data_IF_634824836966
#
_entry.id   IF_634824836966
#
_cell.length_a   1.000
_cell.length_b   1.000
_cell.length_c   1.000
_cell.angle_alpha   90.00
_cell.angle_beta   90.00
_cell.angle_gamma   90.00
#
_symmetry.space_group_name_H-M   'P 1'
#
loop_
_entity.id
_entity.type
_entity.pdbx_description
1 polymer ?
#
# COMPACT_ATOMS: atom_id res chain seq x y z
N UNK A 1 -1.18 -21.76 -9.26
CA UNK A 1 -1.41 -20.46 -10.08
C UNK A 1 -0.87 -20.10 -10.84
N UNK A 2 -1.20 -20.06 -11.94
CA UNK A 2 -0.39 -20.34 -13.36
C UNK A 2 -1.25 -18.49 -14.24
N UNK A 3 -0.26 -17.82 -14.02
CA UNK A 3 -0.74 -16.80 -15.38
C UNK A 3 -0.21 -16.79 -16.53
N UNK A 4 -0.84 -16.71 -17.67
CA UNK A 4 -0.36 -16.54 -18.80
C UNK A 4 -0.59 -15.08 -19.43
N UNK A 5 0.19 -14.53 -20.24
CA UNK A 5 0.36 -13.14 -21.27
C UNK A 5 -0.10 -13.26 -22.31
N UNK A 6 -1.01 -12.26 -22.70
CA UNK A 6 -1.48 -12.03 -23.85
C UNK A 6 -1.09 -10.35 -24.27
N UNK A 7 -1.14 -10.27 -25.95
CA UNK A 7 -1.13 -9.48 -26.41
C UNK A 7 -2.15 -8.49 -27.04
N UNK A 8 -2.80 -7.56 -27.19
CA UNK A 8 -3.92 -6.89 -28.19
C UNK A 8 -2.78 -5.87 -28.49
N UNK A 9 -3.37 -5.26 -30.09
CA UNK A 9 -3.11 -4.24 -30.57
C UNK A 9 -4.04 -2.92 -29.96
N UNK A 10 -3.01 -2.26 -29.92
CA UNK A 10 -4.02 -1.05 -28.99
C UNK A 10 -5.43 -0.09 -29.94
N UNK A 11 -5.23 -0.61 -31.23
CA UNK A 11 -6.20 -0.19 -31.96
C UNK A 11 -7.58 -1.37 -31.88
N UNK A 12 -7.89 -2.16 -31.27
CA UNK A 12 -7.98 -3.56 -30.67
C UNK A 12 -7.52 -4.33 -31.61
N UNK A 13 -8.72 -5.53 -31.59
CA UNK A 13 -8.64 -6.99 -32.27
C UNK A 13 -8.35 -8.38 -31.42
N UNK A 14 -8.12 -9.55 -31.81
CA UNK A 14 -8.15 -10.55 -30.64
C UNK A 14 -6.69 -10.28 -30.19
N UNK A 15 -6.35 -11.01 -28.86
CA UNK A 15 -5.80 -11.26 -28.45
C UNK A 15 -5.02 -11.94 -28.75
N UNK A 16 -3.12 -12.15 -28.90
CA UNK A 16 -2.60 -13.10 -29.03
C UNK A 16 -1.71 -13.65 -27.97
N UNK A 17 -1.76 -14.98 -27.43
CA UNK A 17 -0.91 -15.48 -26.39
C UNK A 17 0.95 -15.19 -26.75
N UNK A 18 1.20 -14.54 -25.67
CA UNK A 18 2.54 -14.69 -25.60
C UNK A 18 2.99 -16.17 -25.04
N UNK A 19 4.11 -16.77 -25.79
CA UNK A 19 4.53 -18.04 -25.92
C UNK A 19 5.31 -18.33 -24.94
N UNK A 20 5.08 -18.10 -23.21
CA UNK A 20 5.17 -18.32 -21.99
C UNK A 20 4.63 -19.25 -21.77
N UNK A 21 5.14 -20.19 -20.99
CA UNK A 21 4.65 -21.18 -19.88
C UNK A 21 3.34 -20.47 -18.59
N UNK A 22 4.15 -19.82 -17.98
CA UNK A 22 3.60 -18.57 -17.17
C UNK A 22 4.25 -17.42 -17.26
N UNK A 23 3.31 -16.32 -16.65
CA UNK A 23 3.75 -15.20 -16.81
C UNK A 23 2.99 -13.94 -15.91
N UNK A 24 3.68 -13.26 -15.23
CA UNK A 24 2.95 -12.14 -14.07
C UNK A 24 3.20 -11.00 -14.87
N UNK A 25 3.25 -9.79 -14.01
CA UNK A 25 3.88 -8.50 -14.42
C UNK A 25 4.64 -8.14 -15.66
N UNK A 26 4.77 -7.69 -16.37
CA UNK A 26 5.72 -7.45 -17.48
C UNK A 26 6.10 -6.09 -18.33
N UNK A 27 7.17 -5.70 -18.91
CA UNK A 27 7.12 -4.61 -19.37
C UNK A 27 8.08 -4.99 -20.34
N UNK A 28 7.83 -4.12 -21.34
CA UNK A 28 8.00 -4.08 -23.11
C UNK A 28 9.84 -3.44 -22.85
N UNK A 29 10.55 -4.06 -23.50
CA UNK A 29 12.00 -3.35 -23.46
C UNK A 29 11.52 -1.89 -24.90
N UNK A 30 12.17 -0.88 -24.85
CA UNK A 30 11.81 -0.23 -25.81
C UNK A 30 11.63 -0.13 -27.09
N UNK A 31 12.29 -1.01 -27.62
CA UNK A 31 12.04 -1.25 -29.19
C UNK A 31 11.41 -2.71 -29.38
N UNK A 32 10.38 -2.78 -28.12
CA UNK A 32 9.61 -3.78 -28.51
C UNK A 32 9.66 -5.50 -28.67
N UNK A 33 11.24 -5.76 -28.50
CA UNK A 33 11.78 -7.12 -28.59
C UNK A 33 11.87 -7.71 -27.82
N UNK A 34 11.94 -7.33 -26.26
CA UNK A 34 12.06 -8.18 -25.38
C UNK A 34 11.19 -8.07 -24.57
N UNK A 35 10.84 -9.00 -23.21
CA UNK A 35 9.86 -8.52 -21.82
C UNK A 35 10.23 -8.62 -21.20
N UNK A 36 10.87 -8.10 -19.98
CA UNK A 36 10.94 -8.36 -18.87
C UNK A 36 9.18 -8.83 -18.21
N UNK A 37 9.77 -10.04 -17.23
CA UNK A 37 8.18 -10.76 -16.51
C UNK A 37 8.68 -11.37 -15.46
N UNK A 38 7.86 -11.35 -14.60
CA UNK A 38 7.68 -12.07 -13.79
C UNK A 38 6.84 -13.48 -13.90
N UNK A 39 7.63 -14.42 -13.06
CA UNK A 39 7.20 -16.09 -13.52
C UNK A 39 5.65 -16.55 -13.08
N UNK A 40 5.64 -15.82 -11.48
CA UNK A 40 4.40 -16.20 -10.82
C UNK A 40 3.63 -15.00 -10.94
N UNK A 41 2.43 -15.24 -10.94
CA UNK A 41 1.34 -13.88 -11.20
C UNK A 41 0.95 -13.45 -9.65
N UNK A 42 1.56 -13.37 -8.88
CA UNK A 42 1.14 -13.44 -7.10
C UNK A 42 2.01 -12.40 -6.45
N UNK A 43 1.50 -10.91 -6.68
CA UNK A 43 2.30 -9.89 -5.89
C UNK A 43 1.66 -9.27 -4.82
N UNK A 44 0.03 -9.82 -4.77
CA UNK A 44 -0.42 -9.50 -3.63
C UNK A 44 -0.52 -10.34 -2.36
N UNK A 45 1.05 -10.77 -2.40
CA UNK A 45 0.89 -11.94 -1.29
C UNK A 45 1.09 -11.35 0.05
N UNK A 46 -0.13 -12.03 1.80
CA UNK A 46 0.36 -11.57 2.74
C UNK A 46 1.87 -12.27 2.94
N UNK A 47 2.35 -12.73 2.17
CA UNK A 47 4.09 -13.42 2.90
C UNK A 47 5.17 -12.86 2.49
N UNK A 48 5.21 -12.12 3.46
CA UNK A 48 6.51 -11.29 3.88
C UNK A 48 7.87 -12.31 3.73
N UNK A 49 9.21 -12.04 3.45
CA UNK A 49 10.50 -12.84 3.15
C UNK A 49 9.86 -14.43 2.79
N UNK A 50 9.20 -14.75 2.19
CA UNK A 50 9.03 -15.98 1.63
C UNK A 50 10.04 -16.45 0.88
N UNK A 51 11.11 -17.27 1.33
CA UNK A 51 12.15 -18.09 0.93
C UNK A 51 11.54 -19.70 0.16
N UNK A 52 11.61 -19.74 -0.75
CA UNK A 52 11.09 -20.85 -1.75
C UNK A 52 10.76 -21.24 -3.20
N UNK A 53 9.71 -22.49 -4.08
CA UNK A 53 9.92 -22.56 -4.98
C UNK A 53 8.90 -21.26 -5.75
N UNK A 54 8.16 -20.54 -5.10
CA UNK A 54 7.17 -19.40 -5.38
C UNK A 54 7.77 -18.14 -4.89
N UNK A 55 9.12 -18.21 -4.73
CA UNK A 55 10.09 -16.55 -4.27
C UNK A 55 10.11 -16.54 -6.10
N UNK A 56 9.79 -15.25 -6.54
CA UNK A 56 9.42 -15.22 -8.10
C UNK A 56 11.05 -14.47 -8.37
N UNK A 57 11.39 -14.53 -9.37
CA UNK A 57 12.87 -13.88 -10.18
C UNK A 57 12.14 -13.02 -11.50
N UNK A 58 13.23 -11.87 -12.00
CA UNK A 58 12.92 -11.25 -12.89
C UNK A 58 13.56 -12.13 -14.39
N UNK A 59 12.89 -11.96 -15.76
CA UNK A 59 12.78 -13.22 -16.77
C UNK A 59 12.71 -12.24 -17.76
N UNK A 60 13.85 -12.31 -18.59
CA UNK A 60 13.84 -11.61 -19.65
C UNK A 60 13.40 -12.27 -21.05
N UNK A 61 12.37 -12.55 -21.87
CA UNK A 61 11.82 -13.18 -23.14
C UNK A 61 12.41 -12.29 -24.43
N UNK A 62 13.05 -12.88 -25.02
CA UNK A 62 13.62 -12.42 -26.49
C UNK A 62 12.38 -12.83 -27.63
N UNK A 63 11.70 -12.15 -28.12
CA UNK A 63 10.70 -12.24 -29.41
C UNK A 63 11.03 -13.02 -30.59
N UNK A 64 12.80 -12.50 -31.04
CA UNK A 64 13.41 -13.11 -32.28
C UNK A 64 13.64 -14.33 -32.04
N UNK A 65 14.49 -15.10 -30.58
CA UNK A 65 14.82 -15.95 -30.06
C UNK A 65 14.10 -17.17 -29.55
N UNK A 66 12.68 -16.61 -29.15
CA UNK A 66 12.27 -17.63 -28.14
C UNK A 66 12.62 -17.94 -27.13
N UNK A 67 13.57 -17.41 -27.14
CA UNK A 67 14.16 -17.72 -25.62
C UNK A 67 13.68 -16.75 -24.26
N UNK A 68 14.00 -17.52 -23.09
CA UNK A 68 13.61 -16.79 -21.95
C UNK A 68 14.92 -17.08 -21.15
N UNK A 69 15.56 -16.17 -20.14
CA UNK A 69 16.73 -15.84 -19.44
C UNK A 69 15.72 -15.23 -18.04
N UNK A 70 16.87 -16.08 -16.69
CA UNK A 70 16.64 -15.74 -15.72
C UNK A 70 17.77 -14.46 -15.07
N UNK A 71 17.61 -13.55 -15.17
CA UNK A 71 18.04 -12.08 -14.84
C UNK A 71 18.49 -12.00 -13.14
N UNK A 72 17.70 -12.29 -12.35
CA UNK A 72 17.86 -12.08 -10.92
C UNK A 72 17.79 -13.47 -10.67
N UNK A 73 18.46 -13.90 -9.22
CA UNK A 73 18.88 -14.84 -8.59
C UNK A 73 19.19 -14.99 -7.27
N UNK A 74 18.37 -14.73 -6.56
CA UNK A 74 18.27 -15.14 -4.92
C UNK A 74 17.28 -15.65 -4.28
N UNK A 75 17.63 -15.74 -3.20
CA UNK A 75 16.35 -16.57 -2.41
C UNK A 75 15.23 -15.89 -2.21
N UNK A 76 15.23 -14.38 -2.11
CA UNK A 76 13.79 -13.47 -1.84
C UNK A 76 13.06 -13.07 -3.17
N UNK A 77 12.02 -12.61 -3.10
CA UNK A 77 11.20 -12.08 -4.09
C UNK A 77 12.12 -10.89 -4.95
N UNK A 78 11.61 -11.27 -6.25
CA UNK A 78 11.96 -9.81 -7.07
C UNK A 78 10.90 -10.02 -8.06
N UNK A 79 10.03 -8.34 -8.32
CA UNK A 79 8.96 -8.63 -8.84
C UNK A 79 8.82 -7.11 -9.14
N UNK A 80 8.14 -7.12 -10.22
CA UNK A 80 7.45 -5.69 -11.10
C UNK A 80 8.67 -4.77 -11.74
N UNK A 81 9.13 -6.12 -12.65
CA UNK A 81 10.20 -5.70 -13.72
C UNK A 81 9.53 -4.14 -14.66
N UNK A 82 10.67 -3.37 -14.71
CA UNK A 82 9.99 -2.25 -15.38
C UNK A 82 11.21 -1.61 -16.70
N UNK A 83 11.04 -1.92 -17.08
CA UNK A 83 11.91 -1.25 -18.54
C UNK A 83 12.75 0.25 -18.28
N UNK A 84 13.53 0.71 -18.02
CA UNK A 84 14.34 2.05 -18.36
C UNK A 84 13.98 2.51 -20.20
N UNK A 85 13.54 3.76 -19.98
CA UNK A 85 13.38 4.24 -21.50
C UNK A 85 14.25 4.38 -22.42
N UNK A 86 15.24 4.21 -22.12
CA UNK A 86 16.82 3.92 -22.85
C UNK A 86 17.05 2.87 -23.41
N UNK A 87 16.28 1.48 -22.34
CA UNK A 87 16.62 -0.01 -22.91
C UNK A 87 18.24 -0.65 -21.98
N UNK A 88 18.67 0.10 -21.40
CA UNK A 88 19.96 -0.07 -20.87
C UNK A 88 19.42 -0.81 -19.68
N UNK A 89 18.34 -0.64 -18.95
CA UNK A 89 18.28 -0.85 -16.74
C UNK A 89 16.59 -1.59 -17.08
N UNK A 90 16.83 -2.55 -16.30
CA UNK A 90 15.65 -2.78 -15.94
C UNK A 90 14.75 -2.99 -14.51
N UNK A 91 14.14 -1.36 -13.83
CA UNK A 91 13.94 -1.51 -12.62
C UNK A 91 13.01 -3.01 -12.09
N UNK A 92 13.13 -2.83 -10.93
CA UNK A 92 12.28 -3.91 -10.05
C UNK A 92 12.45 -3.54 -8.33
N UNK A 93 11.39 -4.45 -7.92
CA UNK A 93 11.55 -4.22 -6.49
C UNK A 93 11.95 -5.58 -5.84
N UNK A 94 12.26 -5.59 -5.13
CA UNK A 94 13.20 -6.95 -4.19
C UNK A 94 12.94 -6.52 -2.45
N UNK A 95 12.42 -7.84 -1.68
CA UNK A 95 12.70 -7.92 -0.74
C UNK A 95 14.02 -8.84 0.28
N UNK A 96 14.70 -8.49 -0.44
CA UNK A 96 16.29 -9.15 -0.02
C UNK A 96 16.65 -8.17 0.99
N UNK A 97 16.53 -7.16 1.37
CA UNK A 97 16.96 -6.65 2.56
C UNK A 97 15.77 -6.62 3.77
N UNK A 98 14.47 -7.88 3.33
CA UNK A 98 13.41 -7.99 4.07
C UNK A 98 12.34 -7.15 4.04
N UNK A 99 12.76 -5.99 3.70
CA UNK A 99 11.85 -4.75 3.12
C UNK A 99 11.81 -4.64 1.36
N UNK A 100 10.57 -4.44 0.57
CA UNK A 100 10.33 -4.16 -0.68
C UNK A 100 11.19 -3.10 -0.75
N UNK A 101 12.51 -2.64 -1.69
CA UNK A 101 13.08 -1.79 -2.01
C UNK A 101 13.28 -1.69 -3.82
N UNK A 102 13.87 -0.46 -4.33
CA UNK A 102 13.55 -0.47 -5.31
C UNK A 102 15.41 -0.76 -6.23
N UNK A 103 15.84 -1.59 -7.05
CA UNK A 103 16.61 -1.86 -7.60
C UNK A 103 16.74 -1.65 -9.32
N UNK A 104 17.84 -1.68 -9.26
CA UNK A 104 17.93 -1.60 -10.89
C UNK A 104 18.83 -2.41 -11.48
N UNK A 105 18.59 -3.36 -12.50
CA UNK A 105 19.44 -4.19 -13.27
C UNK A 105 20.07 -3.52 -14.48
N UNK A 106 21.45 -3.54 -14.58
CA UNK A 106 22.23 -3.29 -15.84
C UNK A 106 22.02 -4.42 -16.92
N UNK A 107 21.56 -4.08 -18.10
CA UNK A 107 21.83 -5.03 -18.90
C UNK A 107 22.94 -5.40 -19.46
N UNK A 108 24.04 -4.47 -19.40
CA UNK A 108 25.14 -4.97 -20.27
C UNK A 108 26.57 -5.42 -19.46
N UNK A 109 26.36 -4.52 -17.99
CA UNK A 109 27.23 -5.16 -17.65
C UNK A 109 27.09 -6.51 -16.53
N UNK A 110 25.10 -6.95 -16.45
CA UNK A 110 24.80 -7.69 -15.72
C UNK A 110 24.82 -7.98 -14.18
N UNK A 111 24.85 -6.25 -13.82
CA UNK A 111 25.31 -6.24 -12.19
C UNK A 111 23.68 -5.40 -12.03
N UNK A 112 23.22 -5.36 -10.85
CA UNK A 112 22.47 -5.23 -9.91
C UNK A 112 22.90 -4.13 -8.96
N UNK A 113 22.09 -3.15 -8.86
CA UNK A 113 22.41 -2.11 -7.79
C UNK A 113 20.74 -1.88 -6.75
N UNK A 114 20.98 -1.72 -5.75
CA UNK A 114 19.55 -1.32 -4.83
C UNK A 114 19.73 0.35 -4.83
N UNK A 115 18.71 0.88 -5.37
CA UNK A 115 17.96 2.65 -5.60
C UNK A 115 17.77 3.08 -4.01
N UNK A 116 17.12 2.34 -3.14
CA UNK A 116 15.91 2.92 -1.94
C UNK A 116 16.64 2.03 -0.82
N UNK A 117 16.10 2.58 0.02
CA UNK A 117 17.20 1.89 1.62
C UNK A 117 15.58 1.93 2.65
N UNK A 118 14.64 2.14 2.56
CA UNK A 118 13.29 1.93 3.25
C UNK A 118 13.25 0.58 4.36
N UNK A 119 12.94 0.62 5.37
CA UNK A 119 13.29 -0.06 6.98
C UNK A 119 12.22 -0.36 7.27
N UNK A 120 10.85 0.29 7.16
CA UNK A 120 9.45 -0.12 7.75
C UNK A 120 8.70 -0.77 6.95
N UNK A 121 8.42 0.07 5.80
CA UNK A 121 7.21 -0.36 5.20
C UNK A 121 7.63 -0.70 3.61
N UNK A 122 6.84 -1.70 3.19
CA UNK A 122 7.55 -1.90 1.55
C UNK A 122 7.19 -0.91 0.63
N UNK A 123 8.34 -1.03 -0.62
CA UNK A 123 6.89 0.20 -1.60
C UNK A 123 6.45 -1.03 -2.06
N UNK A 124 5.23 -0.92 -2.84
CA UNK A 124 4.13 -1.57 -3.70
C UNK A 124 3.75 -0.40 -5.02
N UNK A 125 3.53 -1.18 -5.98
CA UNK A 125 2.84 -1.01 -7.32
C UNK A 125 3.67 0.09 -7.90
N UNK A 126 4.97 -0.10 -8.34
CA UNK A 126 5.80 0.75 -8.81
C UNK A 126 5.11 0.66 -10.19
N UNK A 127 5.32 1.85 -10.92
CA UNK A 127 5.23 1.95 -12.25
C UNK A 127 6.35 3.47 -12.91
N UNK A 128 6.79 3.20 -14.08
CA UNK A 128 7.81 3.95 -14.90
C UNK A 128 7.50 4.78 -15.68
N UNK A 129 7.69 5.70 -15.80
CA UNK A 129 7.38 6.60 -17.26
C UNK A 129 8.87 7.30 -17.07
N UNK A 130 8.92 8.42 -18.37
CA UNK A 130 10.25 8.88 -19.37
C UNK A 130 11.14 9.36 -17.88
N UNK A 131 11.11 9.68 -16.91
CA UNK A 131 11.63 10.41 -15.88
C UNK A 131 11.55 9.79 -14.51
N UNK A 132 10.25 9.20 -14.55
CA UNK A 132 10.31 9.27 -12.81
C UNK A 132 9.62 7.53 -12.77
N UNK A 133 10.00 6.76 -12.07
CA UNK A 133 9.58 5.45 -11.42
C UNK A 133 8.60 6.23 -9.57
N UNK A 134 7.26 6.10 -10.35
CA UNK A 134 6.48 6.37 -8.98
C UNK A 134 5.80 5.31 -7.90
N UNK A 135 6.06 5.02 -7.10
CA UNK A 135 5.40 3.90 -6.32
C UNK A 135 4.60 4.21 -4.87
N UNK A 136 4.00 3.38 -4.03
CA UNK A 136 3.57 3.48 -2.94
C UNK A 136 4.48 3.33 -2.18
N UNK A 137 4.67 4.11 -0.58
CA UNK A 137 5.15 3.53 0.49
C UNK A 137 4.70 4.37 1.62
N UNK A 138 4.45 3.20 2.64
CA UNK A 138 3.85 3.97 4.32
C UNK A 138 2.77 4.95 3.78
N UNK A 139 1.49 4.36 2.80
CA UNK A 139 0.69 5.06 2.59
C UNK A 139 0.88 6.25 1.97
N UNK A 140 1.71 6.52 1.58
CA UNK A 140 1.93 7.73 0.49
C UNK A 140 2.31 7.35 -0.57
N UNK A 141 2.77 8.21 -2.00
CA UNK A 141 3.14 8.46 -2.84
C UNK A 141 4.43 9.07 -3.32
N UNK A 142 5.68 8.14 -3.56
CA UNK A 142 6.65 8.50 -3.67
C UNK A 142 7.00 8.50 -5.20
N UNK A 143 7.77 9.38 -5.84
CA UNK A 143 8.81 9.30 -6.99
C UNK A 143 10.26 9.46 -6.92
N UNK A 144 10.64 8.23 -7.38
CA UNK A 144 11.75 8.58 -7.77
C UNK A 144 12.54 8.84 -9.11
N UNK A 145 13.25 10.16 -9.12
CA UNK A 145 13.96 10.65 -10.22
C UNK A 145 14.99 9.49 -11.19
N UNK A 146 14.49 9.50 -12.37
CA UNK A 146 15.09 8.48 -12.79
C UNK A 146 17.05 9.42 -13.31
N UNK A 147 17.23 10.99 -13.53
CA UNK A 147 17.78 11.11 -13.78
C UNK A 147 19.19 11.93 -12.80
N UNK A 148 18.61 12.09 -11.77
CA UNK A 148 19.25 12.46 -10.54
C UNK A 148 19.57 11.65 -9.50
N UNK A 149 18.85 10.55 -9.26
CA UNK A 149 18.79 9.48 -8.47
C UNK A 149 18.01 9.54 -6.85
N UNK A 150 17.18 11.00 -7.39
CA UNK A 150 16.26 11.09 -5.88
C UNK A 150 15.59 10.93 -5.98
N UNK A 151 14.62 10.49 -4.55
CA UNK A 151 13.44 10.21 -4.83
C UNK A 151 12.65 10.95 -3.54
N UNK A 152 11.51 11.43 -3.56
CA UNK A 152 10.61 12.68 -3.43
C UNK A 152 9.80 12.39 -2.86
N UNK A 153 8.54 12.44 -1.71
CA UNK A 153 6.89 12.30 -1.48
C UNK A 153 6.45 13.51 -2.68
N UNK A 154 5.44 12.89 -3.13
CA UNK A 154 4.60 13.68 -4.51
C UNK A 154 3.45 14.05 -3.76
N UNK A 155 3.18 15.32 -3.00
CA UNK A 155 1.63 16.00 -2.73
C UNK A 155 0.98 15.81 -3.16
N UNK A 156 0.01 15.32 -3.08
CA UNK A 156 -1.56 15.65 -3.48
C UNK A 156 -2.39 16.57 -2.83
N UNK A 157 -2.88 17.13 -3.29
CA UNK A 157 -3.65 18.69 -2.95
C UNK A 157 -5.01 17.97 -3.81
N UNK A 158 -6.08 17.90 -2.89
CA UNK A 158 -7.47 17.67 -3.17
C UNK A 158 -8.63 18.62 -2.57
N UNK A 159 -8.97 19.52 -3.90
CA UNK A 159 -9.53 20.57 -3.69
C UNK A 159 -11.17 20.22 -3.49
N UNK A 160 -12.27 19.72 -2.89
CA UNK A 160 -13.67 19.62 -2.75
C UNK A 160 -13.99 20.27 -1.59
N UNK A 161 -15.09 20.09 -1.46
CA UNK A 161 -16.20 20.83 -0.14
C UNK A 161 -16.06 19.92 0.90
N UNK A 162 -15.69 18.71 0.73
CA UNK A 162 -16.00 17.67 1.86
C UNK A 162 -17.19 17.37 2.35
N UNK A 163 -18.39 17.41 1.85
CA UNK A 163 -19.57 17.75 2.02
C UNK A 163 -19.78 16.00 3.17
N UNK A 164 -19.13 14.95 2.81
CA UNK A 164 -19.39 13.98 3.33
C UNK A 164 -19.20 13.76 4.64
N UNK A 165 -17.72 14.52 5.04
CA UNK A 165 -17.00 15.24 6.32
C UNK A 165 -17.44 15.89 7.12
N UNK A 166 -18.71 16.69 6.86
CA UNK A 166 -19.31 18.16 7.44
C UNK A 166 -19.97 17.37 8.75
N UNK A 167 -19.62 17.59 9.89
CA UNK A 167 -20.12 17.47 11.06
C UNK A 167 -21.54 17.47 11.11
N UNK A 168 -22.61 16.50 11.25
CA UNK A 168 -23.83 16.53 11.07
C UNK A 168 -24.33 15.73 12.56
N UNK A 169 -25.67 16.59 12.83
CA UNK A 169 -26.34 15.66 13.92
C UNK A 169 -27.11 14.37 13.55
N UNK A 170 -26.08 13.47 14.51
CA UNK A 170 -27.15 12.41 14.27
C UNK A 170 -27.82 11.48 15.59
N UNK A 171 -28.95 10.92 15.16
CA UNK A 171 -29.74 10.18 16.69
C UNK A 171 -28.95 8.93 16.69
N UNK A 172 -27.99 8.97 17.80
CA UNK A 172 -27.55 7.69 18.35
C UNK A 172 -27.77 7.04 19.08
N UNK A 173 -29.15 7.00 19.58
CA UNK A 173 -30.12 6.46 20.95
C UNK A 173 -29.52 5.05 20.74
N UNK A 174 -29.87 4.37 19.48
CA UNK A 174 -29.92 2.88 19.42
C UNK A 174 -27.81 2.77 18.96
N UNK A 175 -27.26 3.56 19.23
CA UNK A 175 -25.57 2.77 18.92
C UNK A 175 -24.99 2.86 20.14
N UNK A 176 -25.61 2.93 21.70
CA UNK A 176 -25.04 3.05 22.59
C UNK A 176 -24.51 1.85 23.09
N UNK A 177 -23.00 1.83 23.60
CA UNK A 177 -22.28 0.80 23.75
C UNK A 177 -21.82 0.21 25.60
N UNK A 178 -21.95 1.28 25.87
CA UNK A 178 -21.65 1.31 27.19
C UNK A 178 -22.37 2.77 28.39
N UNK A 179 -22.18 2.41 29.22
CA UNK A 179 -22.76 3.71 30.17
C UNK A 179 -22.49 3.32 32.01
N UNK A 180 -21.93 4.64 31.98
CA UNK A 180 -21.87 4.67 33.60
C UNK A 180 -21.85 5.77 34.66
N UNK A 181 -22.47 5.39 35.54
CA UNK A 181 -22.90 6.62 36.15
C UNK A 181 -22.01 6.82 37.28
N UNK A 182 -21.97 8.52 37.47
CA UNK A 182 -20.67 9.13 38.19
C UNK A 182 -20.96 8.95 39.89
N UNK A 183 -19.62 8.48 40.28
CA UNK A 183 -20.10 8.26 41.97
C UNK A 183 -21.26 9.58 42.57
N UNK A 184 -21.26 10.63 42.35
CA UNK A 184 -22.29 10.90 42.60
C UNK A 184 -23.63 11.26 42.10
N UNK A 185 -23.89 10.68 40.82
CA UNK A 185 -25.36 10.22 40.96
C UNK A 185 -25.60 11.58 39.70
N UNK A 186 -24.67 12.38 39.33
CA UNK A 186 -25.41 13.71 38.57
C UNK A 186 -25.09 14.04 37.36
N UNK A 187 -24.42 12.75 37.13
CA UNK A 187 -23.58 12.36 35.59
C UNK A 187 -23.52 11.23 34.88
N UNK A 188 -23.86 11.17 34.08
CA UNK A 188 -23.65 9.41 33.25
C UNK A 188 -22.49 9.70 32.38
N UNK A 189 -21.80 8.75 31.60
CA UNK A 189 -20.92 8.96 30.68
C UNK A 189 -21.70 7.38 30.08
N UNK A 190 -21.60 8.19 28.80
CA UNK A 190 -22.00 6.67 27.39
C UNK A 190 -20.99 6.84 26.43
N UNK A 191 -20.55 5.65 26.09
CA UNK A 191 -20.04 5.69 25.03
C UNK A 191 -20.76 5.21 23.98
N UNK A 192 -21.21 5.47 22.56
CA UNK A 192 -21.75 5.83 21.74
C UNK A 192 -21.37 6.30 20.44
N UNK A 193 -21.32 5.12 19.02
CA UNK A 193 -20.52 5.97 17.38
C UNK A 193 -19.18 5.96 17.77
N UNK A 194 -18.42 5.57 18.71
CA UNK A 194 -16.63 5.46 18.79
C UNK A 194 -17.02 7.34 19.34
N UNK A 195 -17.58 8.09 20.25
CA UNK A 195 -17.38 8.81 21.36
C UNK A 195 -17.95 8.88 22.41
N UNK A 196 -17.31 9.38 23.39
CA UNK A 196 -17.74 9.25 24.96
C UNK A 196 -18.19 10.75 25.02
N UNK A 197 -19.54 10.66 25.52
CA UNK A 197 -20.58 11.61 26.17
C UNK A 197 -20.35 11.60 27.10
N UNK A 198 -20.69 12.93 28.21
CA UNK A 198 -21.17 12.88 29.64
C UNK A 198 -22.66 13.93 29.24
N UNK A 199 -23.54 13.06 30.35
CA UNK A 199 -24.88 13.52 29.52
C UNK A 199 -25.75 13.93 31.56
N UNK A 200 -26.32 15.17 31.88
CA UNK A 200 -26.64 15.25 33.49
C UNK A 200 -27.30 14.56 32.88
N UNK A 201 -27.80 13.97 34.51
CA UNK A 201 -29.14 13.19 34.86
C UNK A 201 -30.35 13.59 34.77
N UNK A 202 -30.48 14.94 35.07
CA UNK A 202 -31.56 15.99 35.05
C UNK A 202 -31.50 17.19 33.79
N UNK A 203 -31.25 18.46 34.72
CA UNK A 203 -31.00 19.53 33.59
C UNK A 203 -29.50 19.76 33.28
N UNK A 204 -29.10 20.42 31.86
CA UNK A 204 -27.77 20.97 31.58
C UNK A 204 -27.24 20.25 30.13
N UNK A 205 -26.11 20.80 29.89
CA UNK A 205 -25.38 20.37 28.99
C UNK A 205 -24.80 19.16 28.61
N UNK A 206 -24.95 18.32 28.08
CA UNK A 206 -23.92 17.23 27.43
C UNK A 206 -22.87 17.70 26.52
N UNK A 207 -21.99 16.76 26.63
CA UNK A 207 -20.57 17.22 26.86
C UNK A 207 -20.46 16.20 25.96
N UNK A 208 -19.85 16.43 24.03
CA UNK A 208 -18.89 14.90 23.76
C UNK A 208 -17.38 15.00 24.54
N UNK A 209 -16.85 14.04 25.17
CA UNK A 209 -15.41 14.36 25.68
C UNK A 209 -14.46 14.23 24.97
N UNK A 210 -14.27 13.13 23.24
CA UNK A 210 -13.20 13.05 22.80
C UNK A 210 -13.23 13.39 21.77
N UNK A 211 -14.52 13.78 20.75
CA UNK A 211 -14.56 14.63 20.53
C UNK A 211 -13.34 13.83 18.84
N UNK A 212 -13.02 12.62 18.86
CA UNK A 212 -12.69 11.94 18.04
C UNK A 212 -12.77 11.64 16.67
N UNK A 213 -13.18 12.61 15.12
CA UNK A 213 -13.75 11.83 14.40
C UNK A 213 -12.99 10.27 13.58
N UNK A 214 -12.07 10.52 13.73
CA UNK A 214 -10.19 9.43 13.40
C UNK A 214 -10.24 8.21 14.56
N UNK A 215 -10.70 8.26 15.47
CA UNK A 215 -10.92 7.07 16.58
C UNK A 215 -12.27 6.37 16.60
N UNK A 216 -11.86 5.07 17.41
CA UNK A 216 -12.84 4.16 18.01
C UNK A 216 -12.77 4.27 19.57
N UNK A 217 -13.64 5.26 20.53
CA UNK A 217 -13.89 4.90 21.70
C UNK A 217 -14.80 4.50 22.73
N UNK A 218 -14.34 3.59 23.32
CA UNK A 218 -15.37 2.55 23.72
C UNK A 218 -15.12 2.53 25.55
N UNK A 219 -16.08 1.66 25.79
CA UNK A 219 -16.32 1.30 26.79
C UNK A 219 -15.91 1.56 28.72
N UNK A 220 -16.70 2.87 28.18
CA UNK A 220 -16.34 4.59 29.39
C UNK A 220 -16.26 3.69 30.84
N UNK A 221 -15.98 4.20 31.91
CA UNK A 221 -15.73 4.15 33.11
C UNK A 221 -15.42 5.52 33.90
N UNK A 222 -16.13 5.72 35.59
CA UNK A 222 -15.89 6.77 35.94
C UNK A 222 -15.01 6.24 37.49
N UNK A 223 -13.95 7.27 37.70
CA UNK A 223 -12.90 6.57 38.86
C UNK A 223 -14.12 6.98 39.86
N UNK A 224 -13.45 6.18 40.84
CA UNK A 224 -14.53 5.87 42.35
C UNK A 224 -14.62 7.29 42.80
N UNK A 225 -13.60 8.20 42.78
CA UNK A 225 -13.63 9.49 43.10
C UNK A 225 -14.35 10.64 41.90
N UNK A 226 -14.61 9.90 41.18
CA UNK A 226 -15.69 11.52 39.94
C UNK A 226 -14.72 12.17 39.56
N UNK A 227 -13.39 12.32 39.56
CA UNK A 227 -12.32 13.09 39.20
C UNK A 227 -12.18 12.84 37.37
N UNK A 228 -12.03 11.38 37.12
CA UNK A 228 -11.35 11.07 35.81
C UNK A 228 -12.73 9.94 35.08
N UNK A 229 -12.35 9.70 33.88
CA UNK A 229 -13.10 8.76 33.37
C UNK A 229 -11.90 8.08 32.51
N UNK A 230 -11.83 6.69 32.65
CA UNK A 230 -11.18 5.89 31.65
C UNK A 230 -12.08 5.30 30.16
N UNK A 231 -11.49 4.95 29.25
CA UNK A 231 -12.04 4.51 28.39
C UNK A 231 -10.56 3.83 27.68
N UNK A 232 -11.64 3.12 26.28
CA UNK A 232 -10.27 2.36 25.08
C UNK A 232 -10.94 3.14 24.43
N UNK A 233 -9.54 3.38 23.60
CA UNK A 233 -9.18 4.10 21.94
C UNK A 233 -8.52 3.70 21.19
N UNK A 234 -8.81 3.38 19.51
CA UNK A 234 -8.01 2.66 18.81
C UNK A 234 -7.00 4.24 18.03
N UNK A 235 -7.22 4.66 19.18
CA UNK A 235 -6.39 5.95 18.36
C UNK A 235 -5.12 6.06 18.24
N UNK A 236 -3.97 5.08 18.58
CA UNK A 236 -2.89 4.90 18.67
C UNK A 236 -2.58 3.66 17.75
N UNK A 237 -3.69 3.07 17.34
CA UNK A 237 -3.55 1.47 16.63
C UNK A 237 -3.73 0.30 17.14
#
# INVERSE_FOLDING_TARGET
FTGQLFTVPVEGGMSEEVPLKNGGFASYSPDGKKLAYNYIFREFRAWKRYQGGMADDIRVFDFNTKKSERITDNVRQDVFPMWSPDGNTIYYISDRGDIMNLYAYDVNTKEDKQLTSYKEYDIKFPAIGDKLIVYEQGGYIYGYDLQSGKESKITINIDNDQVYSRPTLTDVSGQISSIAVAPGGERVVVAARGDIFSLPVKEGITYNLTNSSDANDMQAGWSPDGKYISYVSDKDG
#
